data_IF_122901618262
#
_entry.id   IF_122901618262
#
_cell.length_a   1.000
_cell.length_b   1.000
_cell.length_c   1.000
_cell.angle_alpha   90.00
_cell.angle_beta   90.00
_cell.angle_gamma   90.00
#
_symmetry.space_group_name_H-M   'P 1'
#
loop_
_entity.id
_entity.type
_entity.pdbx_description
1 polymer ?
#
# COMPACT_ATOMS: atom_id res chain seq x y z
N UNK A 1 19.73 -19.62 2.73
CA UNK A 1 20.07 -18.91 1.14
C UNK A 1 21.54 -18.22 1.42
N UNK A 2 22.32 -18.74 0.75
CA UNK A 2 23.86 -18.35 0.42
C UNK A 2 24.50 -18.44 2.18
N UNK A 3 25.11 -17.52 2.65
CA UNK A 3 25.78 -17.94 3.90
C UNK A 3 24.33 -17.39 5.48
N UNK A 4 23.41 -17.32 4.86
CA UNK A 4 22.48 -16.75 5.94
C UNK A 4 21.91 -17.99 6.58
N UNK A 5 21.46 -18.78 7.53
CA UNK A 5 20.46 -18.80 8.24
C UNK A 5 19.77 -18.63 8.85
N UNK A 6 18.11 -19.27 8.43
CA UNK A 6 16.50 -18.65 8.76
C UNK A 6 15.98 -20.29 9.24
N UNK A 7 14.92 -19.93 10.05
CA UNK A 7 14.09 -20.85 11.00
C UNK A 7 12.84 -20.76 10.89
N UNK A 8 12.02 -20.55 9.86
CA UNK A 8 10.75 -20.29 10.00
C UNK A 8 10.10 -21.47 9.74
N UNK A 9 8.79 -21.51 10.32
CA UNK A 9 7.64 -22.23 10.27
C UNK A 9 6.76 -22.48 8.61
N UNK A 10 7.16 -21.14 8.06
CA UNK A 10 6.44 -21.40 7.01
C UNK A 10 7.12 -21.05 5.79
N UNK A 11 7.71 -22.06 5.62
CA UNK A 11 8.84 -21.78 4.04
C UNK A 11 8.64 -20.50 2.79
N UNK A 12 9.72 -19.93 2.26
CA UNK A 12 9.47 -18.79 0.96
C UNK A 12 9.41 -20.07 -0.12
N UNK A 13 8.04 -18.58 -0.51
CA UNK A 13 8.07 -19.04 -2.43
C UNK A 13 8.69 -19.38 -3.03
N UNK A 14 8.72 -20.67 -3.93
CA UNK A 14 10.23 -20.48 -5.00
C UNK A 14 9.19 -20.74 -6.46
N UNK A 15 10.36 -20.96 -7.38
CA UNK A 15 9.50 -21.62 -9.00
C UNK A 15 9.36 -19.96 -9.59
N UNK A 16 9.82 -18.92 -8.85
CA UNK A 16 9.54 -17.64 -9.82
C UNK A 16 9.29 -17.95 -10.73
N UNK A 17 10.21 -18.50 -11.78
CA UNK A 17 10.68 -18.28 -13.62
C UNK A 17 9.63 -19.51 -13.91
N UNK A 18 8.82 -19.94 -13.56
CA UNK A 18 7.91 -21.14 -13.63
C UNK A 18 6.88 -20.31 -13.45
N UNK A 19 6.55 -19.27 -12.52
CA UNK A 19 5.39 -18.62 -12.17
C UNK A 19 5.43 -17.41 -13.06
N UNK A 20 6.27 -17.19 -14.21
CA UNK A 20 6.39 -15.72 -14.72
C UNK A 20 6.52 -14.94 -13.90
N UNK A 21 7.50 -14.99 -12.57
CA UNK A 21 7.64 -13.46 -11.67
C UNK A 21 8.92 -12.84 -12.18
N UNK A 22 9.16 -11.75 -12.37
CA UNK A 22 10.76 -11.43 -12.21
C UNK A 22 11.21 -10.93 -10.52
N UNK A 23 12.01 -11.73 -10.10
CA UNK A 23 12.57 -11.56 -8.82
C UNK A 23 13.70 -11.49 -8.39
N UNK A 24 13.57 -10.35 -7.76
CA UNK A 24 15.69 -9.62 -8.11
C UNK A 24 15.73 -10.13 -6.41
N UNK A 25 17.18 -10.18 -6.23
CA UNK A 25 17.89 -11.16 -5.51
C UNK A 25 17.67 -9.81 -4.35
N UNK A 26 16.97 -10.98 -2.96
CA UNK A 26 16.68 -10.25 -1.75
C UNK A 26 15.23 -9.93 -1.48
N UNK A 27 14.68 -9.81 -2.41
CA UNK A 27 13.49 -9.93 -2.52
C UNK A 27 12.82 -11.67 -1.78
N UNK A 28 11.53 -11.26 -0.76
CA UNK A 28 11.22 -12.29 -0.19
C UNK A 28 9.73 -12.36 -0.12
N UNK A 29 9.40 -13.41 -1.00
CA UNK A 29 8.03 -13.85 -0.95
C UNK A 29 7.43 -15.35 0.06
N UNK A 30 6.44 -15.22 1.20
CA UNK A 30 6.35 -16.21 1.80
C UNK A 30 5.45 -17.14 1.19
N UNK A 31 5.81 -18.42 1.44
CA UNK A 31 4.54 -19.15 0.57
C UNK A 31 3.50 -19.07 1.58
N UNK A 32 2.15 -19.20 0.35
CA UNK A 32 0.59 -18.92 1.01
C UNK A 32 0.49 -17.51 0.19
N UNK A 33 1.17 -17.00 -0.17
CA UNK A 33 1.21 -15.48 -0.74
C UNK A 33 0.87 -15.98 -2.25
N UNK A 34 -0.41 -15.20 -3.29
CA UNK A 34 -0.44 -15.45 -4.50
C UNK A 34 0.08 -14.28 -5.01
N UNK A 35 0.97 -14.32 -5.95
CA UNK A 35 1.54 -13.05 -7.13
C UNK A 35 1.46 -13.49 -8.70
N UNK A 36 1.37 -12.89 -9.52
CA UNK A 36 0.64 -13.49 -10.49
C UNK A 36 1.86 -13.28 -11.73
N UNK A 37 1.56 -13.85 -12.18
CA UNK A 37 2.30 -13.53 -14.09
C UNK A 37 2.86 -12.06 -14.37
N UNK A 38 4.26 -11.59 -14.46
CA UNK A 38 4.45 -10.55 -14.60
C UNK A 38 4.75 -9.65 -13.85
N UNK A 39 4.34 -10.07 -12.48
CA UNK A 39 4.56 -9.03 -11.46
C UNK A 39 5.95 -8.61 -11.33
N UNK A 40 6.58 -7.43 -10.83
CA UNK A 40 8.19 -7.52 -11.16
C UNK A 40 8.27 -7.12 -9.21
N UNK A 41 9.40 -8.09 -8.65
CA UNK A 41 9.59 -7.76 -7.13
C UNK A 41 11.00 -7.12 -6.88
N UNK A 42 11.28 -6.04 -7.00
CA UNK A 42 12.22 -5.60 -6.42
C UNK A 42 12.46 -6.22 -4.74
N UNK A 43 14.21 -5.71 -4.36
CA UNK A 43 14.40 -6.05 -2.71
C UNK A 43 12.84 -6.03 -2.36
N UNK A 44 12.05 -6.60 -1.62
CA UNK A 44 10.98 -6.08 -1.23
C UNK A 44 10.73 -7.15 -0.22
N UNK A 45 9.47 -7.71 0.15
CA UNK A 45 8.60 -8.62 1.15
C UNK A 45 7.29 -8.44 1.02
N UNK A 46 6.62 -9.88 1.00
CA UNK A 46 5.22 -10.12 0.62
C UNK A 46 5.19 -11.08 1.78
N UNK A 47 4.06 -11.17 2.56
CA UNK A 47 3.60 -11.53 3.65
C UNK A 47 2.91 -12.74 2.79
N UNK A 48 2.17 -13.51 3.73
CA UNK A 48 1.49 -14.99 4.09
C UNK A 48 -0.10 -14.76 3.60
N UNK A 49 -0.80 -14.68 2.46
CA UNK A 49 -2.17 -14.74 2.34
C UNK A 49 -2.21 -13.67 1.39
N UNK A 50 -0.95 -12.74 1.26
CA UNK A 50 -1.05 -11.30 0.21
C UNK A 50 -1.57 -11.63 -0.92
N UNK A 51 -1.88 -11.09 -1.70
CA UNK A 51 -2.91 -11.23 -3.84
C UNK A 51 -2.42 -10.27 -4.07
N UNK A 52 -1.14 -10.23 -5.19
CA UNK A 52 -1.08 -9.33 -6.37
C UNK A 52 -1.36 -9.76 -7.41
N UNK A 53 -1.87 -9.10 -8.30
CA UNK A 53 -2.47 -9.08 -9.38
C UNK A 53 -1.20 -8.79 -10.53
N UNK A 54 -1.80 -9.13 -11.60
CA UNK A 54 -0.39 -8.87 -12.97
C UNK A 54 -0.02 -7.26 -13.00
N UNK A 55 0.96 -7.42 -14.10
CA UNK A 55 1.92 -6.00 -14.26
C UNK A 55 1.89 -5.20 -12.94
N UNK A 56 1.95 -5.55 -11.63
CA UNK A 56 2.25 -4.99 -10.67
C UNK A 56 4.00 -4.82 -10.21
N UNK A 57 4.31 -3.42 -9.74
CA UNK A 57 5.79 -3.63 -9.00
C UNK A 57 6.06 -3.25 -7.64
N UNK A 58 6.52 -4.63 -7.21
CA UNK A 58 6.47 -4.34 -5.71
C UNK A 58 8.20 -3.42 -5.29
N UNK A 59 8.37 -2.50 -5.19
CA UNK A 59 9.54 -1.56 -5.50
C UNK A 59 10.36 -1.50 -4.27
N UNK A 60 11.61 -1.48 -3.94
CA UNK A 60 12.90 -1.35 -3.41
C UNK A 60 12.98 -1.20 -1.93
N UNK A 61 12.10 -2.17 -0.65
CA UNK A 61 12.07 -2.06 0.36
C UNK A 61 10.70 -1.77 0.59
N UNK A 62 9.60 -1.66 -0.25
CA UNK A 62 8.28 -2.15 -0.13
C UNK A 62 7.89 -3.20 0.21
N UNK A 63 7.03 -3.19 1.58
CA UNK A 63 6.34 -4.28 2.05
C UNK A 63 4.63 -4.76 1.83
N UNK A 64 4.41 -5.87 1.45
CA UNK A 64 2.99 -5.84 1.45
C UNK A 64 2.17 -6.60 2.68
N UNK A 65 1.51 -6.81 3.20
CA UNK A 65 1.50 -7.68 4.77
C UNK A 65 0.39 -8.42 4.24
N UNK A 66 0.21 -9.52 5.51
CA UNK A 66 -0.92 -10.47 5.31
C UNK A 66 -1.90 -10.48 4.85
N UNK A 67 -2.36 -10.82 4.18
CA UNK A 67 -3.89 -10.68 3.26
C UNK A 67 -4.32 -9.69 2.50
N UNK A 68 -3.16 -8.72 2.68
CA UNK A 68 -3.70 -7.44 1.60
C UNK A 68 -3.71 -7.98 -0.16
N UNK A 69 -4.47 -6.95 -0.60
CA UNK A 69 -4.57 -7.22 -1.82
C UNK A 69 -4.47 -6.13 -2.84
N UNK A 70 -3.67 -6.62 -3.75
CA UNK A 70 -3.02 -5.39 -4.37
C UNK A 70 -3.51 -5.78 -5.88
N UNK A 71 -4.47 -4.98 -6.84
CA UNK A 71 -4.78 -5.05 -8.08
C UNK A 71 -3.90 -5.21 -9.24
N UNK A 72 -4.31 -4.85 -10.75
CA UNK A 72 -3.38 -4.40 -11.61
C UNK A 72 -2.79 -3.54 -11.78
N UNK A 73 -1.08 -4.03 -12.29
CA UNK A 73 -0.77 -2.40 -13.05
C UNK A 73 -0.28 -1.39 -11.50
N UNK A 74 -0.61 -1.84 -10.57
CA UNK A 74 -0.22 -1.12 -9.18
C UNK A 74 1.45 -1.14 -9.16
N UNK A 75 1.77 0.11 -8.94
CA UNK A 75 2.82 0.68 -8.92
C UNK A 75 3.29 0.42 -7.09
N UNK A 76 3.79 0.05 -6.35
CA UNK A 76 3.95 0.67 -4.78
C UNK A 76 5.45 0.77 -4.68
N UNK A 77 5.78 2.14 -4.70
CA UNK A 77 7.11 2.39 -4.77
C UNK A 77 8.00 2.30 -3.47
N UNK A 78 9.30 2.87 -3.72
CA UNK A 78 9.93 2.44 -2.38
C UNK A 78 9.69 3.06 -1.24
N UNK A 79 10.21 1.68 -0.54
CA UNK A 79 9.68 2.00 1.04
C UNK A 79 7.97 1.91 1.38
N UNK A 80 7.42 1.48 0.25
CA UNK A 80 5.53 1.81 0.98
C UNK A 80 5.62 1.02 2.04
N UNK A 81 4.72 0.91 2.64
CA UNK A 81 4.19 -0.21 4.11
C UNK A 81 3.02 -0.18 4.07
N UNK A 82 2.76 -1.61 3.30
CA UNK A 82 0.75 -1.90 3.20
C UNK A 82 0.37 -2.60 4.44
N UNK A 83 -0.35 -1.83 5.33
CA UNK A 83 -0.67 -3.02 6.12
C UNK A 83 -1.16 -4.52 6.34
N UNK A 84 -1.33 -5.49 7.22
CA UNK A 84 -1.62 -6.63 7.17
C UNK A 84 -2.92 -6.54 8.09
N UNK A 85 -3.31 -8.32 8.46
CA UNK A 85 -4.66 -8.38 8.93
C UNK A 85 -3.88 -9.02 10.34
N UNK A 86 -2.92 -9.51 10.43
CA UNK A 86 -2.52 -9.94 12.37
C UNK A 86 -2.43 -10.01 13.04
N UNK A 87 -1.44 -8.83 13.03
CA UNK A 87 -1.13 -8.03 14.37
C UNK A 87 -1.22 -6.39 14.25
N UNK A 88 -1.86 -5.97 14.70
CA UNK A 88 -3.13 -6.57 15.46
C UNK A 88 -4.36 -6.72 14.52
N UNK A 89 -4.90 -8.27 15.01
CA UNK A 89 -6.10 -9.05 13.98
C UNK A 89 -7.09 -7.45 13.55
N UNK A 90 -7.14 -7.64 12.51
CA UNK A 90 -7.72 -7.09 11.60
C UNK A 90 -9.15 -7.47 10.86
N UNK A 91 -10.25 -6.71 10.99
CA UNK A 91 -11.33 -8.05 10.36
C UNK A 91 -11.31 -7.13 8.72
N UNK A 92 -10.78 -6.36 7.80
CA UNK A 92 -10.68 -6.35 6.80
C UNK A 92 -9.24 -5.90 5.98
N UNK A 93 -9.26 -6.71 5.07
CA UNK A 93 -7.56 -6.40 4.49
C UNK A 93 -7.56 -5.30 3.84
N UNK A 94 -6.21 -4.34 3.72
CA UNK A 94 -5.57 -3.33 3.07
C UNK A 94 -5.93 -3.70 1.68
N UNK A 95 -6.84 -3.30 1.00
CA UNK A 95 -7.27 -2.71 -0.43
C UNK A 95 -6.60 -1.69 -1.58
N UNK A 96 -5.48 -2.23 -2.40
CA UNK A 96 -4.77 -1.38 -3.38
C UNK A 96 -5.81 -1.63 -4.73
N UNK A 97 -6.59 -1.09 -5.45
CA UNK A 97 -7.27 -1.37 -6.91
C UNK A 97 -6.29 -0.99 -7.95
N UNK A 98 -6.88 -1.40 -9.24
CA UNK A 98 -5.62 -1.46 -10.18
C UNK A 98 -5.85 -0.02 -11.02
N UNK A 99 -4.34 -0.19 -11.60
CA UNK A 99 -3.60 1.07 -11.67
C UNK A 99 -3.40 2.20 -10.70
N UNK A 100 -3.03 1.66 -9.29
CA UNK A 100 -2.85 2.85 -8.32
C UNK A 100 -1.54 3.26 -8.55
N UNK A 101 -1.13 4.44 -8.08
CA UNK A 101 -0.16 4.22 -7.79
C UNK A 101 0.59 4.89 -6.48
N UNK A 102 1.14 4.71 -5.83
CA UNK A 102 1.42 4.50 -4.54
C UNK A 102 3.26 5.15 -4.10
N UNK A 103 3.08 6.42 -3.98
CA UNK A 103 4.35 7.02 -3.76
C UNK A 103 4.97 6.55 -2.74
N UNK A 104 6.43 6.64 -2.71
CA UNK A 104 7.30 6.02 -2.00
C UNK A 104 7.40 6.62 -0.32
N UNK A 105 7.80 6.12 0.43
CA UNK A 105 7.30 5.69 1.89
C UNK A 105 6.03 5.76 2.38
N UNK A 106 4.86 5.72 0.97
CA UNK A 106 3.45 5.96 1.61
C UNK A 106 3.25 5.02 2.53
N UNK A 107 2.53 5.13 4.06
CA UNK A 107 1.80 3.81 5.02
C UNK A 107 0.08 3.58 4.36
N UNK A 108 -0.05 2.90 4.41
CA UNK A 108 -1.28 2.08 3.88
C UNK A 108 -2.04 1.26 4.43
N UNK A 109 -2.88 1.09 5.84
CA UNK A 109 -2.84 -0.08 6.85
C UNK A 109 -4.71 -0.04 7.12
N UNK A 110 -4.84 -0.96 8.43
CA UNK A 110 -5.95 -1.27 8.77
C UNK A 110 -7.57 -1.37 8.10
N UNK A 111 -6.74 -1.67 7.05
CA UNK A 111 -8.03 -1.53 6.22
C UNK A 111 -8.76 -1.04 5.19
N UNK A 112 -7.94 -0.34 5.04
CA UNK A 112 -7.97 1.11 4.17
C UNK A 112 -8.31 0.30 2.60
N UNK A 113 -8.88 1.30 1.80
CA UNK A 113 -9.52 1.17 0.36
C UNK A 113 -8.74 1.95 -0.48
N UNK A 114 -7.68 1.75 -1.62
CA UNK A 114 -7.62 2.61 -2.50
C UNK A 114 -8.08 2.34 -3.66
N UNK A 115 -9.17 3.16 -4.05
CA UNK A 115 -9.52 3.04 -5.28
C UNK A 115 -9.04 3.19 -6.51
N UNK A 116 -9.70 2.97 -7.79
CA UNK A 116 -8.77 2.31 -8.90
C UNK A 116 -7.93 3.88 -9.22
N UNK A 117 -7.02 3.49 -10.15
CA UNK A 117 -6.13 4.79 -10.76
C UNK A 117 -5.91 6.15 -10.07
N UNK A 118 -5.74 5.97 -8.03
CA UNK A 118 -5.70 6.71 -7.41
C UNK A 118 -4.47 6.85 -7.21
N UNK A 119 -3.25 8.19 -6.75
CA UNK A 119 -1.92 8.63 -7.02
C UNK A 119 -2.00 8.86 -5.19
N UNK A 120 -1.13 8.19 -4.65
CA UNK A 120 -0.91 8.98 -3.64
C UNK A 120 0.67 9.49 -3.30
N UNK A 121 0.66 10.91 -3.51
CA UNK A 121 2.36 11.31 -2.99
C UNK A 121 3.07 10.50 -1.85
N UNK A 122 4.16 10.74 -1.83
CA UNK A 122 5.26 10.48 -1.40
C UNK A 122 4.75 10.59 0.39
N UNK A 123 4.99 9.72 1.34
CA UNK A 123 5.09 9.95 2.60
C UNK A 123 3.57 10.32 3.47
N UNK A 124 2.40 10.01 2.40
CA UNK A 124 0.75 10.02 2.80
C UNK A 124 0.65 8.86 3.87
N UNK A 125 0.16 9.08 4.69
CA UNK A 125 -0.26 7.80 5.36
C UNK A 125 -1.24 7.67 6.05
N UNK A 126 -1.75 7.02 5.57
CA UNK A 126 -2.97 6.71 5.97
C UNK A 126 -3.68 5.22 6.61
N UNK A 127 -4.57 5.71 7.47
CA UNK A 127 -5.00 4.53 8.66
C UNK A 127 -6.72 4.95 8.76
N UNK A 128 -7.38 3.81 9.53
CA UNK A 128 -8.85 4.02 9.53
C UNK A 128 -9.49 5.64 9.84
N UNK A 129 -8.91 5.99 10.66
CA UNK A 129 -9.31 6.83 11.15
C UNK A 129 -8.78 8.69 10.97
N UNK A 130 -7.63 8.35 9.90
CA UNK A 130 -6.98 9.45 9.09
C UNK A 130 -7.93 10.33 8.32
N UNK A 131 -8.29 11.49 8.25
CA UNK A 131 -8.63 12.01 7.68
C UNK A 131 -8.60 12.51 6.21
N UNK A 132 -9.70 11.89 5.11
CA UNK A 132 -8.83 12.47 4.14
C UNK A 132 -10.01 13.96 3.55
N UNK A 133 -9.44 14.78 3.15
CA UNK A 133 -10.01 15.69 2.55
C UNK A 133 -9.88 16.47 1.29
N UNK A 134 -11.30 15.94 0.43
CA UNK A 134 -10.51 17.03 -0.60
C UNK A 134 -11.18 18.41 -0.70
N UNK A 135 -10.11 18.98 -1.15
CA UNK A 135 -10.16 20.42 -0.95
C UNK A 135 -9.99 21.17 -2.42
N UNK A 136 -10.79 20.10 -3.08
CA UNK A 136 -10.74 20.32 -4.59
C UNK A 136 -11.76 21.64 -4.71
N UNK A 137 -12.91 21.62 -4.21
CA UNK A 137 -14.50 22.09 -3.83
C UNK A 137 -14.13 23.36 -2.75
N UNK A 138 -15.02 23.92 -3.23
CA UNK A 138 -15.04 25.02 -2.33
C UNK A 138 -15.93 24.74 -0.95
N UNK A 139 -16.05 23.65 -0.49
CA UNK A 139 -16.75 23.36 0.26
C UNK A 139 -15.79 21.69 0.71
N UNK A 140 -15.29 21.36 1.49
CA UNK A 140 -14.10 20.44 1.38
C UNK A 140 -15.31 19.06 1.64
N UNK A 141 -14.53 18.01 0.91
CA UNK A 141 -15.63 16.64 1.67
C UNK A 141 -14.63 15.60 2.21
N UNK A 142 -15.15 15.41 3.45
CA UNK A 142 -14.32 14.39 4.23
C UNK A 142 -14.58 13.12 4.15
N UNK A 143 -13.30 12.26 3.76
CA UNK A 143 -13.64 10.76 3.31
C UNK A 143 -12.69 10.05 4.56
N UNK A 144 -13.22 8.72 4.72
CA UNK A 144 -11.98 8.02 5.95
C UNK A 144 -12.49 6.54 5.73
N UNK A 145 -10.94 5.76 5.73
CA UNK A 145 -10.80 4.10 5.38
C UNK A 145 -11.11 4.44 3.54
N UNK A 146 -11.23 5.30 3.01
CA UNK A 146 -11.24 4.81 1.73
C UNK A 146 -10.74 6.28 1.59
N UNK A 147 -9.90 6.12 0.03
CA UNK A 147 -9.51 7.00 -0.98
C UNK A 147 -10.14 6.65 -2.65
N UNK A 148 -11.16 8.08 -2.52
CA UNK A 148 -11.60 7.60 -4.18
C UNK A 148 -11.00 7.23 -5.33
N UNK A 149 -11.37 6.96 -6.20
CA UNK A 149 -10.61 6.52 -7.60
C UNK A 149 -10.56 7.83 -8.13
N UNK A 150 -9.58 7.34 -8.80
CA UNK A 150 -8.75 8.73 -9.80
C UNK A 150 -7.84 9.57 -8.76
N UNK A 151 -8.27 10.07 -7.33
CA UNK A 151 -8.18 10.95 -6.32
C UNK A 151 -5.81 11.23 -6.67
N UNK A 152 -5.78 12.44 -6.51
CA UNK A 152 -4.16 13.09 -6.57
C UNK A 152 -4.01 13.24 -4.98
N UNK A 153 -3.41 12.32 -4.48
CA UNK A 153 -3.43 12.77 -2.67
C UNK A 153 -1.89 13.05 -2.35
N UNK A 154 -1.41 14.16 -1.37
CA UNK A 154 -0.83 14.64 -0.76
C UNK A 154 -0.87 14.62 0.61
N UNK A 155 0.24 14.70 1.30
CA UNK A 155 0.14 14.43 2.81
C UNK A 155 -0.26 16.20 3.00
N UNK A 156 -1.05 16.23 3.84
CA UNK A 156 -1.17 17.73 4.70
C UNK A 156 -1.72 17.11 6.13
N UNK A 157 -2.21 18.45 6.59
CA UNK A 157 -2.27 18.97 8.12
C UNK A 157 -3.34 19.84 8.43
N UNK A 158 -4.50 19.64 9.76
CA UNK A 158 -5.54 20.65 10.04
C UNK A 158 -5.01 20.50 11.15
N UNK A 159 -5.80 22.29 12.03
CA UNK A 159 -5.47 22.25 13.22
C UNK A 159 -6.94 21.42 13.83
N UNK A 160 -6.48 21.03 15.36
CA UNK A 160 -7.25 20.11 16.44
C UNK A 160 -6.92 21.10 17.71
N UNK A 161 -7.80 21.14 18.30
CA UNK A 161 -8.07 21.99 19.61
C UNK A 161 -7.98 20.53 20.64
N UNK A 162 -7.21 20.76 21.22
CA UNK A 162 -6.68 19.66 22.63
C UNK A 162 -6.86 20.41 24.35
N UNK A 163 -7.20 19.81 25.07
CA UNK A 163 -7.09 20.13 26.07
C UNK A 163 -5.89 21.28 26.68
N UNK A 164 -4.81 20.65 26.12
CA UNK A 164 -3.70 21.46 26.42
C UNK A 164 -3.26 22.74 24.95
N UNK A 165 -3.77 22.69 24.09
CA UNK A 165 -3.76 23.82 23.14
C UNK A 165 -4.41 23.36 21.84
N UNK A 166 -4.29 23.81 21.02
CA UNK A 166 -4.33 24.05 19.43
C UNK A 166 -3.06 23.58 18.64
N UNK A 167 -2.61 22.17 18.11
CA UNK A 167 -1.88 21.95 17.20
C UNK A 167 -2.53 21.02 15.81
N UNK A 168 -1.62 20.98 15.02
CA UNK A 168 -1.98 20.63 13.65
C UNK A 168 -1.38 18.98 14.02
N UNK A 169 -2.93 18.17 13.13
CA UNK A 169 -2.58 16.72 13.26
C UNK A 169 -2.81 16.36 11.86
N UNK A 170 -2.08 15.30 11.55
CA UNK A 170 -1.83 15.25 10.35
C UNK A 170 -2.87 14.74 8.61
N UNK A 171 -3.42 14.65 8.48
CA UNK A 171 -4.47 14.50 6.94
C UNK A 171 -3.97 14.20 5.09
N UNK A 172 -4.40 13.81 4.58
CA UNK A 172 -4.33 13.28 3.55
C UNK A 172 -4.86 14.58 2.28
N UNK A 173 -4.71 15.18 2.26
CA UNK A 173 -5.68 16.07 0.97
C UNK A 173 -5.31 15.20 -0.23
N UNK A 174 -6.75 15.54 -0.93
CA UNK A 174 -7.07 15.24 -1.96
C UNK A 174 -7.23 16.27 -2.90
N UNK A 175 -5.90 16.65 -3.88
CA UNK A 175 -5.83 18.05 -4.53
C UNK A 175 -5.97 18.05 -6.07
N UNK A 176 -6.67 17.02 -6.24
CA UNK A 176 -7.47 16.70 -7.96
C UNK A 176 -7.43 15.15 -8.86
N UNK A 177 -7.55 15.42 -9.79
CA UNK A 177 -8.28 14.11 -10.22
C UNK A 177 -6.84 13.96 -11.05
N UNK A 178 -6.07 12.77 -11.53
CA UNK A 178 -5.23 12.04 -12.46
C UNK A 178 -5.93 12.45 -13.87
N UNK A 179 -5.19 12.67 -14.80
CA UNK A 179 -5.78 12.98 -15.93
C UNK A 179 -5.85 11.91 -16.55
N UNK A 180 -6.90 11.41 -17.84
CA UNK A 180 -6.73 10.41 -18.46
C UNK A 180 -5.79 10.37 -19.31
N UNK A 181 -4.51 8.85 -19.57
CA UNK A 181 -3.86 8.94 -20.39
C UNK A 181 -4.10 8.65 -21.70
#
# INVERSE_FOLDING_TARGET
>A
VGPFEFHDKIPLKRNYKALGIRVVPHAIARYGSFIDKGVIMMPSYVNIGAYIETGTMVDTWATVGSCAQIGKNVHLSGGVGIGGVLEPVQASPVIIEDGCFIGSRCIVVEGVRIETEAVLGANVVITQSTKIIDVTQENPIEYKGIVPARSVVIPGSYTKKFNAGEYNVNCALIIGQRKKS
#
